data_IF_969085142685
#
_entry.id   IF_969085142685
#
_cell.length_a   1.000
_cell.length_b   1.000
_cell.length_c   1.000
_cell.angle_alpha   90.00
_cell.angle_beta   90.00
_cell.angle_gamma   90.00
#
_symmetry.space_group_name_H-M   'P 1'
#
loop_
_entity.id
_entity.type
_entity.pdbx_description
1 polymer ?
#
# COMPACT_ATOMS: atom_id res chain seq x y z
N UNK A 1 19.26 3.74 1.27
CA UNK A 1 19.85 4.70 1.71
C UNK A 1 21.56 4.92 2.54
N UNK A 2 21.63 3.36 2.88
CA UNK A 2 23.38 3.53 3.44
C UNK A 2 23.88 4.09 2.31
N UNK A 3 23.90 3.34 1.00
CA UNK A 3 24.86 3.89 -0.32
C UNK A 3 25.20 4.92 -0.47
N UNK A 4 23.77 6.23 -0.70
CA UNK A 4 23.84 7.09 -0.53
C UNK A 4 24.03 8.13 0.37
N UNK A 5 24.20 7.63 1.69
CA UNK A 5 24.77 7.83 2.88
C UNK A 5 26.60 8.50 2.40
N UNK A 6 26.93 6.68 2.09
CA UNK A 6 28.44 6.66 2.30
C UNK A 6 28.90 7.56 0.53
N UNK A 7 28.02 7.58 -0.36
CA UNK A 7 28.41 8.23 -1.48
C UNK A 7 28.16 9.98 -1.17
N UNK A 8 27.36 9.87 0.03
CA UNK A 8 26.98 11.61 0.40
C UNK A 8 28.83 12.00 1.40
N UNK A 9 29.36 11.03 1.99
CA UNK A 9 30.15 11.34 2.59
C UNK A 9 31.64 11.38 2.06
N UNK A 10 31.82 10.35 0.93
CA UNK A 10 32.31 10.59 0.25
C UNK A 10 32.72 11.97 -1.15
N UNK A 11 31.56 12.41 -1.20
CA UNK A 11 31.73 13.80 -1.77
C UNK A 11 32.09 14.82 -0.87
N UNK A 12 31.86 15.03 0.23
CA UNK A 12 31.84 15.63 1.30
C UNK A 12 33.30 15.88 1.13
N UNK A 13 34.28 14.08 1.50
CA UNK A 13 35.61 14.42 1.68
C UNK A 13 36.21 14.98 0.56
N UNK A 14 35.75 14.81 -0.81
CA UNK A 14 36.39 14.94 -1.59
C UNK A 14 36.20 16.51 -2.39
N UNK A 15 35.08 17.30 -1.61
CA UNK A 15 34.61 18.61 -1.61
C UNK A 15 36.15 19.31 -0.26
N UNK A 16 35.77 18.68 0.81
CA UNK A 16 37.64 19.43 1.89
C UNK A 16 38.44 19.46 1.03
N UNK A 17 38.66 18.31 0.39
CA UNK A 17 40.10 18.30 -0.33
C UNK A 17 40.14 19.13 -1.54
N UNK A 18 39.59 19.63 -2.22
CA UNK A 18 39.30 20.66 -3.31
C UNK A 18 39.59 22.18 -2.44
N UNK A 19 38.67 22.63 -1.36
CA UNK A 19 38.63 23.87 -0.76
C UNK A 19 39.96 23.74 0.15
N UNK A 20 40.34 22.79 0.59
CA UNK A 20 41.90 22.92 0.94
C UNK A 20 43.13 23.45 -0.14
N UNK A 21 42.51 22.93 -1.29
CA UNK A 21 43.68 23.55 -2.42
C UNK A 21 43.52 24.97 -2.57
N UNK A 22 42.24 25.60 -2.69
CA UNK A 22 41.43 26.56 -2.60
C UNK A 22 42.17 28.09 -1.65
N UNK A 23 42.12 27.32 -0.32
CA UNK A 23 42.45 27.75 0.73
C UNK A 23 43.78 28.06 0.72
N UNK A 24 45.22 27.24 0.19
CA UNK A 24 46.23 27.50 -0.14
C UNK A 24 46.59 28.33 -1.32
N UNK A 25 45.65 28.98 -1.90
CA UNK A 25 45.86 29.92 -3.53
C UNK A 25 45.63 30.73 -2.76
N UNK A 26 44.51 31.67 -1.36
CA UNK A 26 44.84 32.69 -0.79
C UNK A 26 43.08 33.03 -0.76
N UNK A 27 42.60 32.14 -1.64
CA UNK A 27 41.00 32.74 -1.67
C UNK A 27 40.00 31.68 -0.92
N UNK A 28 40.78 31.46 0.61
CA UNK A 28 39.51 31.28 1.89
C UNK A 28 38.65 31.47 2.14
N UNK A 29 37.36 31.17 2.90
CA UNK A 29 36.58 32.05 3.39
C UNK A 29 36.96 31.46 4.98
N UNK A 30 36.52 32.77 5.79
CA UNK A 30 36.60 32.44 7.34
C UNK A 30 35.89 31.94 8.35
N UNK A 31 34.91 31.58 7.32
CA UNK A 31 33.49 31.01 8.18
C UNK A 31 33.95 29.41 7.98
N UNK A 32 33.94 29.05 6.56
CA UNK A 32 34.60 27.73 5.77
C UNK A 32 35.75 27.01 6.32
N UNK A 33 36.98 27.64 6.90
CA UNK A 33 38.00 27.68 7.30
C UNK A 33 37.43 27.44 9.00
N UNK A 34 36.94 28.00 9.53
CA UNK A 34 36.39 27.11 10.99
C UNK A 34 35.57 26.16 11.28
N UNK A 35 35.03 26.02 9.93
CA UNK A 35 33.79 24.46 9.72
C UNK A 35 34.59 23.24 9.17
N UNK A 36 36.07 23.57 8.89
CA UNK A 36 36.51 22.54 8.45
C UNK A 36 38.19 22.37 9.50
N UNK A 37 38.41 22.80 9.94
CA UNK A 37 39.27 23.26 10.81
C UNK A 37 38.66 22.62 12.41
N UNK A 38 37.79 22.12 12.69
CA UNK A 38 36.79 22.00 13.50
C UNK A 38 36.94 20.46 13.85
N UNK A 39 38.30 20.07 14.14
CA UNK A 39 37.97 18.51 14.29
C UNK A 39 37.64 17.14 13.94
N UNK A 40 37.52 17.42 12.24
CA UNK A 40 36.52 16.69 11.73
C UNK A 40 37.53 15.25 11.56
N UNK A 41 37.20 14.11 12.06
CA UNK A 41 37.62 12.97 11.97
C UNK A 41 38.02 12.61 10.46
N UNK A 42 39.35 11.80 10.21
CA UNK A 42 39.74 11.60 9.21
C UNK A 42 38.63 10.26 8.35
N UNK A 43 37.69 10.43 8.02
CA UNK A 43 36.75 9.95 7.61
C UNK A 43 37.31 8.46 6.16
N UNK A 44 38.39 8.97 5.79
CA UNK A 44 38.55 8.42 4.53
C UNK A 44 39.09 6.69 5.38
N UNK A 45 39.73 6.48 6.28
CA UNK A 45 39.72 4.85 6.74
C UNK A 45 38.45 4.52 7.07
N UNK A 46 37.15 4.92 7.04
CA UNK A 46 35.96 4.63 7.63
C UNK A 46 35.68 4.06 5.93
N UNK A 47 35.54 5.38 5.29
CA UNK A 47 34.76 5.11 3.93
C UNK A 47 35.62 3.79 3.44
N UNK A 48 36.78 3.51 3.10
CA UNK A 48 37.67 2.43 3.09
C UNK A 48 37.17 1.36 3.28
N UNK A 49 37.44 1.45 4.48
CA UNK A 49 36.56 -0.13 5.44
C UNK A 49 35.00 -0.13 4.68
N UNK A 50 33.92 0.41 4.38
CA UNK A 50 32.92 0.07 4.13
C UNK A 50 33.10 -0.09 2.76
N UNK A 51 34.08 0.18 1.72
CA UNK A 51 33.96 -0.34 0.49
C UNK A 51 34.22 -1.27 0.06
N UNK A 52 35.10 -2.20 1.55
CA UNK A 52 35.74 -3.25 1.50
C UNK A 52 34.67 -4.58 2.39
N UNK A 53 34.17 -4.04 3.09
CA UNK A 53 32.62 -4.57 3.69
C UNK A 53 32.05 -5.62 3.30
N UNK A 54 31.73 -5.15 1.67
CA UNK A 54 30.19 -5.62 0.82
C UNK A 54 30.39 -5.27 -0.43
N UNK A 55 29.61 -5.68 -1.31
CA UNK A 55 29.56 -5.88 -2.67
C UNK A 55 28.36 -4.46 -3.28
N UNK A 56 29.10 -3.37 -3.47
CA UNK A 56 27.94 -2.10 -3.69
C UNK A 56 27.51 -2.61 -4.68
N UNK A 57 27.56 -3.01 -6.24
CA UNK A 57 27.01 -3.08 -7.11
C UNK A 57 25.92 -4.19 -6.98
N UNK A 58 25.91 -5.60 -5.90
CA UNK A 58 25.00 -6.36 -5.74
C UNK A 58 24.39 -5.86 -4.45
N UNK A 59 24.43 -4.79 -3.64
CA UNK A 59 23.63 -3.92 -2.94
C UNK A 59 23.19 -2.74 -3.31
N UNK A 60 23.14 -2.31 -4.21
CA UNK A 60 22.36 -1.28 -5.53
C UNK A 60 21.59 -2.14 -6.23
N UNK A 61 21.51 -2.88 -6.86
CA UNK A 61 21.21 -3.82 -7.68
C UNK A 61 19.65 -4.70 -6.87
N UNK A 62 20.44 -5.43 -5.78
CA UNK A 62 19.40 -6.46 -4.52
C UNK A 62 18.46 -5.84 -3.49
N UNK A 63 19.02 -4.36 -3.55
CA UNK A 63 18.99 -3.65 -2.25
C UNK A 63 19.13 -4.51 -0.85
N UNK A 64 19.70 -5.29 -0.99
CA UNK A 64 19.73 -6.10 0.35
C UNK A 64 21.82 -5.89 0.28
N UNK A 65 22.14 -5.52 1.91
CA UNK A 65 23.75 -5.72 2.04
C UNK A 65 23.78 -6.97 2.46
N UNK A 66 25.02 -7.90 2.02
CA UNK A 66 25.07 -9.27 2.08
C UNK A 66 26.99 -8.69 2.18
N UNK A 67 27.36 -9.15 3.45
CA UNK A 67 28.92 -9.03 4.16
C UNK A 67 29.45 -10.08 3.42
N UNK A 68 30.83 -9.80 2.82
CA UNK A 68 31.32 -10.65 2.26
C UNK A 68 32.05 -11.65 3.26
N UNK A 69 32.76 -12.86 3.01
CA UNK A 69 32.52 -14.40 3.82
C UNK A 69 33.89 -13.64 5.12
N UNK A 70 33.64 -14.11 6.56
CA UNK A 70 34.33 -13.34 7.01
C UNK A 70 34.64 -11.91 7.42
N UNK A 71 33.60 -11.21 6.73
CA UNK A 71 33.51 -10.07 7.75
C UNK A 71 32.60 -9.70 8.81
N UNK A 72 31.58 -10.42 8.79
CA UNK A 72 30.80 -10.56 9.91
C UNK A 72 30.36 -11.65 10.14
N UNK A 73 31.19 -12.60 11.65
CA UNK A 73 31.19 -13.70 11.83
C UNK A 73 29.95 -14.09 12.17
N UNK A 74 28.93 -13.11 13.08
CA UNK A 74 27.14 -13.68 13.10
C UNK A 74 26.23 -13.91 12.37
N UNK A 75 26.85 -13.27 11.23
CA UNK A 75 26.12 -13.28 9.76
C UNK A 75 26.67 -14.93 8.65
N UNK A 76 27.94 -14.94 9.19
CA UNK A 76 28.39 -16.42 8.53
C UNK A 76 28.10 -17.49 9.03
N UNK A 77 27.66 -17.13 10.61
CA UNK A 77 27.18 -18.35 11.45
C UNK A 77 25.71 -18.49 10.99
N UNK A 78 24.91 -17.60 10.93
CA UNK A 78 23.65 -17.93 10.73
C UNK A 78 23.35 -18.53 9.42
N UNK A 79 24.15 -17.80 8.20
CA UNK A 79 24.46 -18.50 6.64
C UNK A 79 24.60 -19.83 6.94
N UNK A 80 25.15 -20.51 7.71
CA UNK A 80 25.82 -21.97 7.70
C UNK A 80 24.28 -22.47 8.70
N UNK A 81 23.90 -21.71 9.88
CA UNK A 81 22.62 -22.66 10.21
C UNK A 81 21.17 -22.64 9.61
N UNK A 82 21.02 -21.89 8.69
CA UNK A 82 20.23 -21.48 7.69
C UNK A 82 20.44 -22.58 6.13
N UNK A 83 21.65 -23.16 5.99
CA UNK A 83 21.86 -23.96 4.74
C UNK A 83 21.56 -25.10 5.58
N UNK A 84 22.29 -25.62 6.94
CA UNK A 84 21.76 -26.76 7.68
C UNK A 84 20.51 -27.24 7.66
N UNK A 85 19.39 -26.34 7.63
CA UNK A 85 18.03 -25.98 8.15
C UNK A 85 17.26 -26.49 7.20
N UNK A 86 17.69 -25.95 5.62
CA UNK A 86 17.36 -26.21 3.96
C UNK A 86 17.69 -27.62 3.73
N UNK A 87 18.62 -28.06 3.98
CA UNK A 87 19.18 -29.15 4.41
C UNK A 87 18.54 -30.36 4.56
N UNK A 88 18.16 -30.16 6.14
CA UNK A 88 16.77 -30.98 6.59
C UNK A 88 15.38 -30.79 5.73
N UNK A 89 15.07 -29.60 5.43
CA UNK A 89 14.16 -29.87 4.70
C UNK A 89 13.68 -30.54 3.45
N UNK A 90 14.74 -30.29 2.87
CA UNK A 90 15.08 -31.44 1.52
C UNK A 90 14.97 -32.47 1.93
N UNK A 91 15.87 -33.10 2.71
CA UNK A 91 15.82 -34.42 2.94
C UNK A 91 14.24 -35.07 3.67
N UNK A 92 13.50 -33.85 4.67
CA UNK A 92 12.64 -34.13 4.63
C UNK A 92 11.29 -34.67 3.66
N UNK A 93 11.40 -33.72 2.57
CA UNK A 93 10.72 -33.52 1.73
C UNK A 93 10.70 -34.99 0.96
N UNK A 94 12.07 -35.31 0.46
CA UNK A 94 12.01 -36.71 -0.11
C UNK A 94 11.30 -37.83 0.60
N UNK A 95 11.54 -38.04 1.68
CA UNK A 95 11.15 -38.61 2.56
C UNK A 95 9.65 -39.15 2.02
N UNK A 96 8.48 -38.09 2.02
CA UNK A 96 7.54 -37.63 2.41
C UNK A 96 6.97 -37.50 1.18
N UNK A 97 7.53 -37.68 0.24
CA UNK A 97 7.39 -38.03 -1.63
C UNK A 97 7.51 -39.58 -1.81
N UNK A 98 8.64 -39.66 -0.96
CA UNK A 98 8.26 -41.54 -1.06
C UNK A 98 7.62 -42.10 -0.12
N UNK A 99 6.72 -41.48 0.52
CA UNK A 99 5.84 -42.48 1.73
C UNK A 99 4.35 -42.03 1.20
N UNK A 100 4.36 -40.89 0.34
CA UNK A 100 3.06 -40.66 -0.44
C UNK A 100 2.97 -40.87 -1.65
N UNK A 101 4.21 -41.45 -2.67
CA UNK A 101 4.13 -41.74 -3.83
C UNK A 101 3.68 -40.18 -4.62
N UNK A 102 3.81 -39.07 -4.63
CA UNK A 102 3.74 -37.79 -4.59
C UNK A 102 4.45 -37.38 -4.92
N UNK A 103 4.71 -36.05 -5.83
CA UNK A 103 5.82 -35.25 -5.97
C UNK A 103 5.28 -34.05 -4.98
N UNK A 104 6.14 -33.62 -4.05
CA UNK A 104 5.62 -32.35 -3.21
C UNK A 104 6.41 -30.84 -3.27
N UNK A 105 5.56 -30.17 -3.69
CA UNK A 105 5.81 -28.48 -3.65
C UNK A 105 5.88 -28.01 -2.30
N UNK A 106 6.94 -27.03 -2.17
CA UNK A 106 6.82 -26.49 -0.79
C UNK A 106 6.07 -25.21 -1.41
N UNK A 107 5.22 -24.43 -0.61
CA UNK A 107 4.51 -23.24 -0.78
C UNK A 107 4.33 -22.56 0.44
N UNK A 108 3.76 -21.30 -0.25
CA UNK A 108 3.70 -20.27 1.15
C UNK A 108 4.82 -19.08 0.95
N UNK A 109 4.33 -17.97 2.22
CA UNK A 109 5.02 -16.85 2.31
C UNK A 109 5.09 -16.75 3.97
N UNK A 110 5.98 -15.53 4.16
CA UNK A 110 5.86 -15.37 5.48
C UNK A 110 6.11 -16.58 6.51
N UNK A 111 5.05 -16.22 7.96
CA UNK A 111 5.10 -17.86 8.45
C UNK A 111 3.94 -18.56 8.35
N UNK A 112 3.97 -18.64 6.65
CA UNK A 112 3.17 -19.88 5.96
C UNK A 112 4.44 -20.34 5.31
N UNK A 113 5.38 -20.07 5.10
CA UNK A 113 6.68 -21.24 4.10
C UNK A 113 7.12 -22.52 4.44
N UNK A 114 7.31 -22.72 3.65
CA UNK A 114 7.10 -24.38 3.51
C UNK A 114 6.12 -25.32 4.11
N UNK A 115 4.81 -24.80 3.45
CA UNK A 115 3.58 -25.65 3.56
C UNK A 115 3.72 -26.83 1.87
N UNK A 116 3.31 -28.59 2.19
CA UNK A 116 3.59 -28.67 1.17
C UNK A 116 2.13 -28.58 0.66
N UNK A 117 2.43 -28.13 -1.20
CA UNK A 117 1.50 -28.34 -1.95
C UNK A 117 1.27 -29.68 -2.58
N UNK A 118 0.18 -30.35 -2.62
CA UNK A 118 -0.21 -31.79 -2.91
C UNK A 118 -1.37 -31.66 -3.46
N UNK A 119 -1.65 -33.13 -4.72
CA UNK A 119 -2.37 -32.82 -5.70
C UNK A 119 -3.86 -33.18 -4.55
N UNK A 120 -5.10 -32.66 -5.18
CA UNK A 120 -6.16 -33.12 -4.43
C UNK A 120 -6.86 -34.20 -4.54
N UNK A 121 -6.15 -35.39 -5.42
CA UNK A 121 -6.48 -36.71 -4.94
C UNK A 121 -5.65 -37.58 -4.05
N UNK A 122 -4.91 -36.97 -3.76
CA UNK A 122 -3.45 -37.47 -2.92
C UNK A 122 -4.47 -37.73 -0.96
N UNK A 123 -4.73 -38.86 -0.90
CA UNK A 123 -4.89 -39.69 0.02
C UNK A 123 -4.12 -39.37 1.39
N UNK A 124 -4.38 -38.05 1.96
CA UNK A 124 -3.80 -37.38 3.07
C UNK A 124 -3.51 -38.13 4.39
N UNK A 125 -2.49 -39.12 5.30
CA UNK A 125 -3.07 -39.27 6.46
C UNK A 125 -2.83 -38.10 7.54
N UNK A 126 -3.91 -39.31 8.78
CA UNK A 126 -4.81 -38.19 9.37
C UNK A 126 -3.85 -37.47 10.51
N UNK A 127 -2.82 -37.64 10.15
CA UNK A 127 -1.46 -36.69 10.94
C UNK A 127 -1.02 -35.43 10.53
N UNK A 128 -1.45 -35.18 9.40
CA UNK A 128 -1.40 -33.53 8.69
C UNK A 128 -2.91 -32.88 8.20
N UNK A 129 -3.01 -31.49 9.14
CA UNK A 129 -3.92 -30.59 8.65
C UNK A 129 -4.04 -29.82 7.58
N UNK A 130 -5.24 -29.89 6.84
CA UNK A 130 -5.74 -29.25 5.68
C UNK A 130 -6.09 -28.06 5.88
N UNK A 131 -5.38 -26.72 5.19
CA UNK A 131 -6.35 -25.72 5.27
C UNK A 131 -6.83 -25.23 3.96
N UNK A 132 -7.81 -24.97 3.52
CA UNK A 132 -8.48 -23.93 3.07
C UNK A 132 -8.72 -22.58 3.15
N UNK A 133 -8.34 -22.02 2.56
CA UNK A 133 -8.32 -20.47 2.85
C UNK A 133 -9.45 -19.50 2.10
N UNK A 134 -10.23 -19.27 2.92
CA UNK A 134 -11.29 -17.96 2.37
C UNK A 134 -11.76 -17.27 3.70
N UNK A 135 -11.21 -15.49 3.39
CA UNK A 135 -11.22 -14.81 4.41
C UNK A 135 -12.54 -14.06 3.98
N UNK A 136 -13.31 -13.71 4.93
CA UNK A 136 -14.65 -12.78 4.95
C UNK A 136 -14.47 -11.45 5.57
N UNK A 137 -14.35 -10.77 4.51
CA UNK A 137 -14.36 -9.07 4.95
C UNK A 137 -15.39 -8.48 5.41
N UNK A 138 -15.52 -8.75 7.09
CA UNK A 138 -16.56 -7.40 7.25
C UNK A 138 -15.55 -5.93 7.38
N UNK A 139 -16.83 -4.72 7.48
CA UNK A 139 -15.90 -3.79 7.53
C UNK A 139 -16.74 -2.22 6.93
N UNK A 140 -16.87 -2.72 6.04
CA UNK A 140 -17.58 -1.10 5.21
C UNK A 140 -18.08 0.01 5.55
N UNK A 141 -18.98 -0.68 7.11
CA UNK A 141 -19.69 0.49 7.60
C UNK A 141 -19.14 1.02 8.51
N UNK A 142 -18.29 0.28 9.48
CA UNK A 142 -17.45 0.77 10.75
C UNK A 142 -16.28 1.43 9.96
N UNK A 143 -15.56 1.11 9.32
CA UNK A 143 -14.73 1.98 8.34
C UNK A 143 -15.25 3.62 8.12
N UNK A 144 -16.39 3.79 7.41
CA UNK A 144 -16.73 4.65 6.93
C UNK A 144 -17.61 5.72 8.68
N UNK A 145 -17.87 5.05 9.35
CA UNK A 145 -17.87 5.80 11.00
C UNK A 145 -16.79 6.19 11.26
N UNK A 146 -15.60 5.41 11.48
CA UNK A 146 -14.22 5.67 11.82
C UNK A 146 -13.77 6.87 11.16
N UNK A 147 -13.79 7.05 9.66
CA UNK A 147 -13.04 7.83 9.16
C UNK A 147 -14.19 9.62 9.03
N UNK A 148 -15.67 9.59 9.39
CA UNK A 148 -15.87 10.56 9.49
C UNK A 148 -15.65 11.31 10.83
N UNK A 149 -15.62 10.18 11.48
CA UNK A 149 -15.05 10.69 12.96
C UNK A 149 -13.76 11.40 13.40
N UNK A 150 -12.57 10.80 12.70
CA UNK A 150 -11.52 11.35 12.30
C UNK A 150 -11.32 12.55 12.04
N UNK A 151 -12.20 12.46 10.55
CA UNK A 151 -12.11 13.80 9.87
C UNK A 151 -12.68 15.39 10.54
N UNK A 152 -14.04 14.76 11.33
CA UNK A 152 -14.47 15.75 12.37
C UNK A 152 -13.84 16.48 12.92
N UNK A 153 -12.62 15.35 14.02
CA UNK A 153 -11.85 15.95 15.09
C UNK A 153 -10.84 16.74 14.38
N UNK A 154 -10.19 16.32 13.43
CA UNK A 154 -8.66 16.98 12.67
C UNK A 154 -9.55 18.57 12.35
N UNK A 155 -10.91 18.87 11.64
CA UNK A 155 -11.26 20.33 11.16
C UNK A 155 -12.01 20.99 12.17
N UNK A 156 -12.68 20.30 13.01
CA UNK A 156 -12.70 21.24 15.07
C UNK A 156 -11.98 21.23 15.45
N UNK A 157 -10.91 20.10 15.97
CA UNK A 157 -9.90 20.67 17.30
C UNK A 157 -8.90 21.14 17.21
N UNK A 158 -8.20 19.94 16.13
CA UNK A 158 -6.99 20.34 15.62
C UNK A 158 -6.34 21.49 15.05
N UNK A 159 -7.38 21.57 13.64
CA UNK A 159 -6.99 22.52 13.33
C UNK A 159 -5.51 22.89 12.49
N UNK A 160 -5.13 21.82 12.65
CA UNK A 160 -3.54 21.69 11.77
C UNK A 160 -3.76 21.64 10.01
N UNK A 161 -2.92 21.93 9.20
CA UNK A 161 -2.81 21.79 7.72
C UNK A 161 -2.50 19.89 7.80
N UNK A 162 -3.92 19.36 6.62
CA UNK A 162 -3.61 18.30 6.28
C UNK A 162 -4.20 17.88 4.98
N UNK A 163 -3.66 17.05 4.70
CA UNK A 163 -4.07 15.73 3.65
C UNK A 163 -5.22 14.56 4.30
N UNK A 164 -6.24 14.61 3.73
CA UNK A 164 -7.15 13.59 4.20
C UNK A 164 -7.69 13.05 2.75
N UNK A 165 -6.86 11.63 2.66
CA UNK A 165 -7.12 11.16 1.16
C UNK A 165 -8.47 9.74 1.72
N UNK A 166 -9.91 9.19 1.05
CA UNK A 166 -10.78 8.24 1.10
C UNK A 166 -11.50 8.09 0.21
N UNK A 167 -11.67 6.64 -0.17
CA UNK A 167 -12.45 6.25 -0.78
C UNK A 167 -14.01 5.64 -0.70
N UNK A 168 -14.80 6.71 0.72
CA UNK A 168 -15.73 6.57 1.06
C UNK A 168 -16.30 8.25 0.24
N UNK A 169 -17.46 7.73 -0.46
CA UNK A 169 -18.03 8.90 -1.28
C UNK A 169 -18.80 9.60 -0.84
N UNK A 170 -19.60 8.63 0.26
CA UNK A 170 -21.07 9.08 1.43
C UNK A 170 -19.97 10.31 2.77
N UNK A 171 -18.68 10.40 2.54
CA UNK A 171 -18.00 10.60 3.75
C UNK A 171 -17.93 12.28 2.61
N UNK A 172 -17.56 12.56 1.73
CA UNK A 172 -17.52 13.85 0.75
C UNK A 172 -18.34 14.66 0.71
N UNK A 173 -19.64 13.84 0.37
CA UNK A 173 -20.75 15.22 0.93
C UNK A 173 -20.72 15.52 2.54
N UNK A 174 -20.39 14.74 3.29
CA UNK A 174 -21.11 15.54 4.62
C UNK A 174 -19.95 15.79 4.96
N UNK A 175 -18.64 15.49 4.70
CA UNK A 175 -17.68 16.59 4.65
C UNK A 175 -17.59 18.62 3.59
N UNK A 176 -17.99 18.34 2.60
CA UNK A 176 -18.29 19.60 2.14
C UNK A 176 -19.43 20.36 2.64
N UNK A 177 -20.27 20.56 3.76
CA UNK A 177 -20.90 21.08 5.21
C UNK A 177 -19.66 21.73 5.49
N UNK A 178 -18.56 21.58 6.02
CA UNK A 178 -17.57 21.96 6.81
C UNK A 178 -16.93 23.01 6.03
N UNK A 179 -16.45 24.52 6.29
CA UNK A 179 -15.84 25.69 5.77
C UNK A 179 -14.65 25.37 5.69
N UNK A 180 -14.04 24.59 6.83
CA UNK A 180 -12.79 23.90 7.07
C UNK A 180 -12.11 23.11 6.16
N UNK A 181 -13.17 22.26 5.17
CA UNK A 181 -13.07 21.23 4.78
C UNK A 181 -12.84 21.78 3.01
N UNK A 182 -11.73 22.02 2.14
CA UNK A 182 -11.44 21.54 1.25
C UNK A 182 -12.09 20.27 0.13
N UNK A 183 -12.26 20.46 -0.80
CA UNK A 183 -12.76 18.88 -1.34
C UNK A 183 -11.69 19.18 -2.99
N UNK A 184 -10.97 18.03 -2.80
CA UNK A 184 -9.98 17.82 -3.80
C UNK A 184 -9.70 16.27 -4.80
N UNK A 185 -9.45 16.18 -5.86
CA UNK A 185 -9.48 14.91 -6.32
C UNK A 185 -8.37 15.15 -7.29
N UNK A 186 -7.93 13.70 -8.24
CA UNK A 186 -6.96 13.79 -9.15
C UNK A 186 -7.72 13.82 -10.32
N UNK A 187 -7.30 14.46 -11.55
CA UNK A 187 -8.35 14.61 -12.29
C UNK A 187 -7.92 13.38 -13.19
N UNK A 188 -8.71 12.94 -14.09
CA UNK A 188 -8.68 12.26 -15.47
C UNK A 188 -9.82 12.66 -16.36
N UNK A 189 -9.09 12.25 -17.12
CA UNK A 189 -9.82 12.72 -18.94
C UNK A 189 -10.29 10.87 -19.65
N UNK A 190 -11.03 10.90 -19.74
CA UNK A 190 -12.33 9.85 -20.08
C UNK A 190 -12.78 10.30 -21.53
N UNK A 191 -12.29 9.43 -22.41
CA UNK A 191 -12.88 9.02 -23.94
C UNK A 191 -13.41 7.62 -24.08
N UNK A 192 -14.25 8.51 -25.08
CA UNK A 192 -15.50 7.25 -25.89
C UNK A 192 -16.30 6.92 -24.51
N UNK A 193 -17.18 7.98 -23.57
CA UNK A 193 -18.34 8.13 -22.56
C UNK A 193 -19.38 7.40 -23.17
N UNK A 194 -19.52 5.72 -22.68
CA UNK A 194 -20.66 5.53 -23.29
C UNK A 194 -21.56 4.70 -22.33
N UNK A 195 -22.44 5.49 -21.49
CA UNK A 195 -23.15 5.14 -20.09
C UNK A 195 -23.94 3.65 -20.40
N UNK A 196 -24.37 3.00 -21.85
CA UNK A 196 -24.38 1.66 -22.30
C UNK A 196 -23.39 0.52 -22.01
N UNK A 197 -22.23 0.98 -22.31
CA UNK A 197 -21.20 0.21 -22.33
C UNK A 197 -19.60 0.48 -21.52
N UNK A 198 -19.81 0.54 -20.56
CA UNK A 198 -18.38 1.07 -19.78
C UNK A 198 -17.33 0.22 -19.57
N UNK A 199 -17.48 -0.67 -20.67
CA UNK A 199 -16.27 -1.87 -20.78
C UNK A 199 -15.29 -1.45 -22.11
N UNK A 200 -16.02 0.07 -23.09
CA UNK A 200 -15.04 1.33 -23.46
C UNK A 200 -14.86 2.12 -23.69
N UNK A 201 -14.92 2.48 -21.99
CA UNK A 201 -14.34 3.60 -21.98
C UNK A 201 -12.78 3.42 -21.39
N UNK A 202 -12.21 4.90 -22.20
CA UNK A 202 -10.63 4.98 -22.31
C UNK A 202 -10.40 5.99 -20.98
N UNK A 203 -9.47 5.45 -19.67
CA UNK A 203 -9.48 6.53 -18.86
C UNK A 203 -8.06 6.78 -18.59
N UNK A 204 -7.43 7.99 -19.23
CA UNK A 204 -6.22 8.49 -18.78
C UNK A 204 -5.99 9.66 -17.47
N UNK A 205 -5.06 8.83 -16.78
CA UNK A 205 -4.57 9.59 -15.49
C UNK A 205 -3.94 11.11 -15.57
N UNK A 206 -4.72 12.01 -15.16
CA UNK A 206 -3.66 13.14 -15.51
C UNK A 206 -3.19 13.60 -14.65
N UNK A 207 -3.00 13.02 -13.19
CA UNK A 207 -2.18 13.52 -11.90
C UNK A 207 -1.67 14.76 -11.60
N UNK A 208 -3.01 15.45 -11.84
CA UNK A 208 -3.31 16.82 -11.34
C UNK A 208 -4.24 16.68 -10.31
N UNK A 209 -3.78 18.01 -9.04
CA UNK A 209 -4.98 17.60 -7.77
C UNK A 209 -5.78 19.11 -8.93
N UNK A 210 -7.14 18.47 -8.49
CA UNK A 210 -8.04 19.58 -9.05
C UNK A 210 -9.63 19.76 -8.10
N UNK A 211 -10.16 21.03 -7.82
CA UNK A 211 -11.07 21.33 -6.77
C UNK A 211 -12.37 20.17 -6.99
N UNK A 212 -13.21 19.43 -5.98
CA UNK A 212 -13.88 19.13 -6.12
C UNK A 212 -14.39 17.78 -5.86
N UNK A 213 -15.21 16.63 -5.99
CA UNK A 213 -15.12 15.61 -5.65
C UNK A 213 -15.41 14.92 -7.20
N UNK A 214 -14.52 13.81 -7.17
CA UNK A 214 -14.23 12.58 -8.26
C UNK A 214 -15.78 12.23 -8.56
N UNK A 215 -16.22 12.94 -10.17
CA UNK A 215 -17.35 12.49 -10.48
C UNK A 215 -17.60 10.87 -10.55
N UNK A 216 -16.90 10.03 -11.00
CA UNK A 216 -17.11 8.37 -10.65
C UNK A 216 -16.25 7.65 -10.35
N UNK A 217 -15.74 6.47 -9.93
CA UNK A 217 -14.84 5.67 -9.83
C UNK A 217 -14.64 4.85 -10.90
N UNK A 218 -13.25 4.78 -11.01
CA UNK A 218 -12.49 4.31 -12.07
C UNK A 218 -11.85 2.55 -11.25
N UNK A 219 -12.85 1.99 -10.78
CA UNK A 219 -12.43 0.91 -10.44
C UNK A 219 -12.37 -0.40 -11.74
N UNK A 220 -13.39 -0.12 -12.44
CA UNK A 220 -13.79 -0.75 -13.06
C UNK A 220 -13.09 -1.01 -13.88
N UNK A 221 -12.34 0.05 -14.87
CA UNK A 221 -11.06 0.47 -15.80
C UNK A 221 -9.89 -0.10 -15.13
N UNK A 222 -9.45 0.16 -14.12
CA UNK A 222 -8.40 -0.32 -12.95
C UNK A 222 -8.17 -1.81 -13.32
N UNK A 223 -9.02 -2.73 -13.32
CA UNK A 223 -10.05 -4.13 -13.13
C UNK A 223 -9.30 -4.70 -14.40
N UNK A 224 -9.82 -3.52 -15.88
CA UNK A 224 -9.65 -4.33 -17.20
C UNK A 224 -8.18 -4.10 -17.42
N UNK A 225 -7.76 -3.15 -17.02
CA UNK A 225 -6.42 -2.86 -17.12
C UNK A 225 -5.07 -3.91 -16.77
N UNK A 226 -5.66 -4.44 -15.55
CA UNK A 226 -5.05 -5.75 -14.58
C UNK A 226 -5.21 -7.10 -15.42
N UNK A 227 -6.44 -7.26 -16.47
CA UNK A 227 -6.35 -8.32 -17.49
C UNK A 227 -7.77 -8.99 -16.97
N UNK A 228 -8.70 -8.53 -15.75
CA UNK A 228 -9.69 -9.13 -15.69
C UNK A 228 -10.32 -8.85 -16.95
N UNK A 229 -11.15 -10.58 -16.69
CA UNK A 229 -11.90 -11.15 -18.58
C UNK A 229 -13.23 -9.87 -18.41
N UNK A 230 -13.38 -9.47 -19.19
CA UNK A 230 -15.01 -8.18 -19.82
C UNK A 230 -15.52 -8.78 -19.19
N UNK A 231 -16.75 -9.91 -19.27
CA UNK A 231 -17.72 -10.72 -18.88
C UNK A 231 -18.19 -10.05 -17.56
N UNK A 232 -17.06 -10.53 -16.94
CA UNK A 232 -16.84 -10.40 -15.19
C UNK A 232 -16.81 -8.81 -14.85
N UNK A 233 -16.25 -7.65 -15.39
CA UNK A 233 -15.73 -6.31 -15.33
C UNK A 233 -17.61 -5.75 -15.43
N UNK A 234 -18.38 -6.74 -16.68
CA UNK A 234 -19.55 -6.36 -16.94
C UNK A 234 -20.60 -6.66 -15.85
N UNK A 235 -20.86 -7.50 -15.32
CA UNK A 235 -21.47 -8.24 -14.60
C UNK A 235 -21.23 -7.70 -13.17
N UNK A 236 -20.05 -7.09 -12.63
CA UNK A 236 -19.49 -6.39 -11.20
C UNK A 236 -20.41 -4.99 -11.52
N UNK A 237 -20.73 -4.16 -12.92
CA UNK A 237 -20.73 -2.98 -13.23
C UNK A 237 -22.54 -2.77 -12.90
N UNK A 238 -23.24 -3.90 -13.57
CA UNK A 238 -24.43 -4.44 -13.40
C UNK A 238 -24.79 -4.19 -12.12
N UNK A 239 -24.49 -5.55 -11.06
CA UNK A 239 -24.51 -5.36 -10.14
C UNK A 239 -24.41 -4.35 -9.13
N UNK A 240 -22.93 -3.43 -8.83
CA UNK A 240 -22.50 -2.09 -8.97
C UNK A 240 -23.83 -1.01 -9.05
N UNK A 241 -24.65 -1.11 -10.02
CA UNK A 241 -25.75 -0.45 -10.83
C UNK A 241 -26.86 -0.74 -9.48
N UNK A 242 -27.57 -1.98 -9.53
CA UNK A 242 -28.81 -2.40 -8.92
C UNK A 242 -28.38 -2.36 -7.45
N UNK A 243 -27.31 -2.78 -6.41
CA UNK A 243 -27.01 -2.37 -5.10
C UNK A 243 -27.02 -0.46 -5.21
N UNK A 244 -26.50 -0.22 -6.03
CA UNK A 244 -26.39 1.69 -6.33
C UNK A 244 -28.07 2.47 -6.02
N UNK A 245 -28.55 1.86 -6.40
CA UNK A 245 -30.35 2.04 -6.79
C UNK A 245 -31.19 1.55 -5.78
N UNK A 246 -30.45 0.42 -5.28
CA UNK A 246 -31.15 -0.13 -3.84
C UNK A 246 -31.16 0.90 -2.94
N UNK A 247 -30.14 1.12 -2.51
CA UNK A 247 -29.17 2.06 -1.49
C UNK A 247 -30.28 3.62 -1.37
N UNK A 248 -30.28 3.86 -2.79
CA UNK A 248 -31.08 5.15 -2.83
C UNK A 248 -32.02 5.09 -2.95
N UNK A 249 -32.65 4.49 -3.35
CA UNK A 249 -34.11 4.30 -2.97
C UNK A 249 -34.83 4.25 -1.81
N UNK A 250 -34.20 3.32 -0.81
CA UNK A 250 -34.27 3.46 0.75
C UNK A 250 -33.72 4.67 1.32
N UNK A 251 -33.03 5.65 0.78
CA UNK A 251 -32.25 6.50 1.62
C UNK A 251 -33.24 7.84 0.96
N UNK A 252 -33.87 7.89 -0.21
CA UNK A 252 -34.74 8.62 -0.42
C UNK A 252 -36.18 8.72 0.18
N UNK A 253 -36.86 7.08 0.34
CA UNK A 253 -38.09 6.98 1.13
C UNK A 253 -37.76 7.13 2.55
N UNK A 254 -36.57 7.31 2.86
CA UNK A 254 -36.65 7.45 4.58
C UNK A 254 -36.96 9.27 4.61
N UNK A 255 -35.57 9.63 3.09
CA UNK A 255 -35.87 11.26 3.64
C UNK A 255 -37.62 12.03 3.60
N UNK A 256 -38.51 11.36 2.56
CA UNK A 256 -39.80 11.51 2.26
C UNK A 256 -40.21 11.21 4.14
N UNK A 257 -40.27 10.42 4.44
CA UNK A 257 -40.91 9.93 5.91
C UNK A 257 -40.50 11.06 6.78
N UNK A 258 -39.07 11.47 6.43
CA UNK A 258 -38.61 12.71 7.29
C UNK A 258 -39.46 14.38 7.56
N UNK A 259 -39.54 14.27 6.17
CA UNK A 259 -40.25 15.71 5.62
C UNK A 259 -42.10 15.64 6.65
N UNK A 260 -42.52 14.66 5.64
CA UNK A 260 -43.76 14.38 6.34
C UNK A 260 -44.23 14.39 8.18
N UNK A 261 -43.17 13.93 8.60
CA UNK A 261 -42.96 13.74 10.34
C UNK A 261 -42.74 15.23 10.63
N UNK A 262 -41.57 16.19 10.58
CA UNK A 262 -41.53 17.66 10.31
C UNK A 262 -42.73 18.22 9.67
N UNK A 263 -43.20 18.82 8.90
CA UNK A 263 -44.41 18.51 8.85
C UNK A 263 -46.04 18.32 9.59
N UNK A 264 -46.19 17.42 10.19
CA UNK A 264 -46.63 17.43 10.99
C UNK A 264 -48.23 16.54 10.59
N UNK A 265 -47.20 15.58 9.62
CA UNK A 265 -48.08 14.34 9.35
C UNK A 265 -48.96 13.46 10.53
N UNK A 266 -50.29 12.64 9.81
CA UNK A 266 -50.33 11.87 11.07
C UNK A 266 -50.11 10.52 11.36
N UNK A 267 -50.17 9.58 12.28
CA UNK A 267 -49.07 8.92 12.74
C UNK A 267 -49.75 7.40 11.86
N UNK A 268 -51.10 7.04 11.61
CA UNK A 268 -51.37 6.66 10.45
C UNK A 268 -50.57 6.48 9.20
N UNK A 269 -50.03 7.70 8.92
CA UNK A 269 -49.63 7.83 7.39
C UNK A 269 -48.36 7.37 7.54
N UNK A 270 -47.33 8.00 8.40
CA UNK A 270 -46.09 7.58 8.88
C UNK A 270 -46.13 5.99 8.64
N UNK A 271 -47.00 5.38 9.54
CA UNK A 271 -46.71 4.18 9.81
C UNK A 271 -47.37 3.43 8.07
N UNK A 272 -48.04 3.75 7.79
CA UNK A 272 -48.40 3.41 6.05
C UNK A 272 -46.66 3.20 5.78
N UNK A 273 -46.06 4.45 5.75
CA UNK A 273 -45.10 4.62 4.45
C UNK A 273 -43.57 3.62 5.34
N UNK A 274 -43.82 4.23 6.64
CA UNK A 274 -42.67 2.91 6.76
C UNK A 274 -42.81 1.48 6.98
N UNK A 275 -44.09 1.18 6.35
CA UNK A 275 -43.99 -0.54 6.01
C UNK A 275 -44.02 -0.72 4.75
N UNK A 276 -44.32 0.39 3.84
CA UNK A 276 -44.18 0.18 2.48
C UNK A 276 -41.87 0.23 1.92
N UNK A 277 -40.76 0.31 3.21
CA UNK A 277 -40.00 0.47 2.96
C UNK A 277 -39.07 -0.87 3.14
#
# INVERSE_FOLDING_TARGET
>A
DLLSTLAGFKTCNDLIGFYTRIRQNGNGSRLLDSCLNSGGEDLGAHLEHFEKLFNHTVAEKEGVIVPEKGQDEEYDDSCRAVNEAMHQIELYKKQTEEKLHCKINFFGSGNKRFQMEIAENVGVPRYFELKSSRKKNFSTFDGTAIASAVLSDVSRRLQCRSFFSTHYHSLCKTAAVNPNIALAHMACMVENENEANPTEECVTFLYRLTDGVCPKSYGFFAARLAGVRPEVVKEAYEASRVLFDSVNRKKMAIAAIKEVARGGGSVEELREMINAL
#
